data_IF_985578432040
#
_entry.id   IF_985578432040
#
_cell.length_a   1.000
_cell.length_b   1.000
_cell.length_c   1.000
_cell.angle_alpha   90.00
_cell.angle_beta   90.00
_cell.angle_gamma   90.00
#
_symmetry.space_group_name_H-M   'P 1'
#
loop_
_entity.id
_entity.type
_entity.pdbx_description
1 polymer ?
#
# COMPACT_ATOMS: atom_id res chain seq x y z
N UNK A 1 -4.07 -60.73 -40.20
CA UNK A 1 -5.04 -59.91 -39.79
C UNK A 1 -3.45 -59.40 -38.84
N UNK A 2 -2.91 -58.01 -39.47
CA UNK A 2 -2.19 -57.13 -39.42
C UNK A 2 -2.55 -56.65 -38.17
N UNK A 3 -1.38 -55.80 -36.79
CA UNK A 3 -1.53 -55.44 -35.65
C UNK A 3 -0.39 -53.81 -36.34
N UNK A 4 -1.55 -52.76 -36.47
CA UNK A 4 -1.26 -51.33 -36.38
C UNK A 4 -0.96 -51.14 -35.07
N UNK A 5 0.40 -50.97 -34.46
CA UNK A 5 0.75 -49.93 -33.32
C UNK A 5 0.52 -48.51 -33.77
N UNK A 6 0.01 -47.78 -33.21
CA UNK A 6 -0.18 -46.60 -32.92
C UNK A 6 1.23 -45.82 -31.75
N UNK A 7 2.06 -45.59 -32.60
CA UNK A 7 2.82 -44.75 -31.95
C UNK A 7 2.75 -43.15 -31.49
N UNK A 8 2.07 -43.23 -30.26
CA UNK A 8 1.58 -41.37 -29.56
C UNK A 8 3.16 -40.64 -29.46
N UNK A 9 3.17 -39.85 -30.27
CA UNK A 9 4.38 -39.01 -29.84
C UNK A 9 4.55 -37.97 -29.43
N UNK A 10 4.72 -37.58 -27.77
CA UNK A 10 4.47 -36.57 -26.92
C UNK A 10 5.47 -35.21 -27.36
N UNK A 11 4.65 -34.04 -27.53
CA UNK A 11 5.34 -33.34 -27.98
C UNK A 11 5.19 -32.42 -26.32
N UNK A 12 6.80 -32.80 -25.83
CA UNK A 12 7.09 -32.04 -24.69
C UNK A 12 7.68 -30.53 -24.82
N UNK A 13 6.22 -29.84 -24.58
CA UNK A 13 6.81 -28.62 -24.55
C UNK A 13 7.65 -28.08 -23.44
N UNK A 14 8.59 -27.78 -23.78
CA UNK A 14 10.05 -27.25 -23.06
C UNK A 14 9.43 -25.39 -22.95
N UNK A 15 8.92 -25.51 -21.21
CA UNK A 15 8.69 -24.55 -20.63
C UNK A 15 10.50 -23.60 -20.29
N UNK A 16 10.78 -22.60 -21.61
CA UNK A 16 11.73 -21.57 -21.03
C UNK A 16 11.68 -20.95 -19.85
N UNK A 17 12.61 -21.04 -19.25
CA UNK A 17 13.14 -20.45 -18.16
C UNK A 17 12.60 -18.54 -18.23
N UNK A 18 11.87 -18.69 -17.81
CA UNK A 18 11.48 -17.11 -17.28
C UNK A 18 12.26 -16.20 -16.91
N UNK A 19 13.07 -15.51 -17.75
CA UNK A 19 14.52 -14.70 -17.46
C UNK A 19 13.71 -13.57 -16.87
N UNK A 20 13.72 -13.22 -15.60
CA UNK A 20 13.70 -12.06 -14.84
C UNK A 20 13.81 -10.72 -15.69
N UNK A 21 12.98 -9.50 -15.53
CA UNK A 21 12.84 -8.53 -16.60
C UNK A 21 13.98 -7.46 -15.78
N UNK A 22 15.40 -7.30 -16.16
CA UNK A 22 16.31 -6.96 -15.77
C UNK A 22 15.97 -5.23 -15.23
N UNK A 23 16.16 -5.09 -14.02
CA UNK A 23 16.32 -3.57 -13.41
C UNK A 23 17.12 -2.70 -14.61
N UNK A 24 16.94 -1.23 -14.07
CA UNK A 24 18.04 -0.38 -14.52
C UNK A 24 17.85 1.19 -13.71
N UNK A 25 18.71 1.62 -13.75
CA UNK A 25 18.64 2.93 -12.86
C UNK A 25 18.78 4.13 -13.17
N UNK A 26 17.98 4.34 -14.73
CA UNK A 26 17.98 6.14 -15.52
C UNK A 26 16.42 5.45 -16.52
N UNK A 27 15.47 6.14 -17.03
CA UNK A 27 14.83 6.04 -17.48
C UNK A 27 14.58 5.82 -18.85
N UNK A 28 16.14 5.49 -19.39
CA UNK A 28 16.22 4.95 -20.72
C UNK A 28 15.74 3.77 -20.95
N UNK A 29 15.88 2.75 -20.27
CA UNK A 29 15.54 1.02 -20.38
C UNK A 29 14.15 0.56 -19.98
N UNK A 30 13.14 2.11 -19.81
CA UNK A 30 12.13 1.84 -18.81
C UNK A 30 11.05 1.59 -20.09
N UNK A 31 10.53 1.81 -21.39
CA UNK A 31 9.86 1.35 -22.35
C UNK A 31 10.35 -0.25 -22.56
N UNK A 32 11.72 -0.33 -22.87
CA UNK A 32 11.83 -1.71 -23.49
C UNK A 32 12.00 -2.62 -22.40
N UNK A 33 11.89 -2.16 -20.93
CA UNK A 33 11.53 -3.08 -19.66
C UNK A 33 10.38 -3.99 -19.89
N UNK A 34 9.21 -2.63 -19.82
CA UNK A 34 8.09 -2.99 -19.92
C UNK A 34 7.03 -4.31 -20.37
N UNK A 35 7.27 -4.60 -21.21
CA UNK A 35 7.59 -6.06 -22.33
C UNK A 35 7.31 -6.99 -22.06
N UNK A 36 8.70 -7.07 -21.00
CA UNK A 36 9.34 -7.87 -20.19
C UNK A 36 8.65 -8.48 -19.03
N UNK A 37 8.19 -7.14 -18.47
CA UNK A 37 7.56 -7.15 -17.46
C UNK A 37 5.86 -7.66 -17.70
N UNK A 38 5.74 -7.74 -18.18
CA UNK A 38 4.37 -7.81 -18.91
C UNK A 38 4.08 -9.01 -19.00
N UNK A 39 5.28 -9.93 -19.52
CA UNK A 39 4.99 -11.18 -19.82
C UNK A 39 5.00 -11.88 -18.46
N UNK A 40 5.65 -11.64 -17.75
CA UNK A 40 6.01 -11.80 -16.30
C UNK A 40 4.70 -11.84 -15.48
N UNK A 41 4.27 -10.33 -15.77
CA UNK A 41 2.63 -10.19 -14.92
C UNK A 41 1.92 -11.26 -15.64
N UNK A 42 1.75 -11.53 -16.82
CA UNK A 42 0.84 -12.25 -17.64
C UNK A 42 0.88 -13.66 -16.99
N UNK A 43 1.97 -13.64 -16.94
CA UNK A 43 2.57 -15.44 -16.57
C UNK A 43 2.18 -15.41 -14.50
N UNK A 44 1.62 -14.54 -14.24
CA UNK A 44 1.19 -14.26 -12.81
C UNK A 44 -0.39 -14.60 -12.97
N UNK A 45 -1.10 -13.96 -13.94
CA UNK A 45 -2.52 -14.44 -14.50
C UNK A 45 -3.03 -12.78 -14.19
N UNK A 46 -1.99 -11.57 -14.32
CA UNK A 46 -2.36 -10.69 -14.87
C UNK A 46 -3.25 -10.62 -16.38
N UNK A 47 -4.80 -9.88 -16.29
CA UNK A 47 -5.57 -9.91 -17.51
C UNK A 47 -4.84 -8.44 -18.52
N UNK A 48 -5.94 -8.74 -19.15
CA UNK A 48 -5.46 -7.54 -20.55
C UNK A 48 -5.75 -6.25 -20.21
N UNK A 49 -6.42 -5.53 -19.12
CA UNK A 49 -6.47 -4.42 -18.26
C UNK A 49 -5.46 -4.06 -17.74
N UNK A 50 -5.05 -5.35 -16.61
CA UNK A 50 -3.91 -4.77 -16.04
C UNK A 50 -2.46 -4.55 -17.01
N UNK A 51 -1.92 -5.81 -17.45
CA UNK A 51 -1.18 -5.68 -18.52
C UNK A 51 -1.24 -3.91 -19.85
N UNK A 52 -2.44 -3.41 -20.18
CA UNK A 52 -2.56 -2.47 -20.81
C UNK A 52 -2.31 -1.13 -20.67
N UNK A 53 -2.35 -1.23 -18.68
CA UNK A 53 -2.09 -0.07 -17.59
C UNK A 53 -0.54 0.02 -17.62
N UNK A 54 0.33 -1.43 -17.76
CA UNK A 54 1.82 -1.09 -17.37
C UNK A 54 1.87 -0.84 -18.95
N UNK A 55 1.45 -1.17 -19.85
CA UNK A 55 1.83 -0.74 -21.10
C UNK A 55 2.12 0.64 -21.17
N UNK A 56 0.96 1.29 -20.78
CA UNK A 56 1.04 2.58 -20.79
C UNK A 56 1.56 3.33 -19.80
N UNK A 57 2.27 2.83 -18.35
CA UNK A 57 3.03 3.89 -17.49
C UNK A 57 4.18 4.10 -17.91
N UNK A 58 4.32 5.41 -17.40
CA UNK A 58 5.39 6.50 -17.66
C UNK A 58 6.28 6.25 -16.71
N UNK A 59 7.68 6.39 -17.15
CA UNK A 59 8.97 6.49 -15.76
C UNK A 59 8.47 8.15 -14.94
N UNK A 60 8.19 7.68 -13.79
CA UNK A 60 8.12 8.80 -12.80
C UNK A 60 9.26 9.45 -12.07
N UNK A 61 9.85 10.27 -12.62
CA UNK A 61 11.20 11.30 -12.24
C UNK A 61 10.48 11.42 -10.59
N UNK A 62 9.55 12.43 -10.42
CA UNK A 62 9.42 12.82 -8.95
C UNK A 62 8.96 11.42 -7.92
N UNK A 63 8.88 10.19 -8.44
CA UNK A 63 8.89 8.96 -7.77
C UNK A 63 10.17 8.82 -7.20
N UNK A 64 11.06 8.68 -8.28
CA UNK A 64 12.82 8.44 -8.02
C UNK A 64 13.26 9.84 -7.37
N UNK A 65 13.33 10.78 -7.18
CA UNK A 65 13.38 12.09 -6.45
C UNK A 65 12.79 11.91 -5.38
N UNK A 66 11.82 11.58 -4.97
CA UNK A 66 11.26 11.10 -3.46
C UNK A 66 11.63 9.68 -2.93
N UNK A 67 12.35 8.80 -3.56
CA UNK A 67 12.45 7.46 -3.20
C UNK A 67 13.84 7.56 -2.41
N UNK A 68 14.68 8.63 -3.25
CA UNK A 68 16.04 9.09 -2.61
C UNK A 68 16.27 10.01 -1.92
N UNK A 69 15.15 10.60 -1.54
CA UNK A 69 15.47 12.24 -0.32
C UNK A 69 14.26 11.65 0.82
N UNK A 70 15.05 10.63 1.82
CA UNK A 70 13.64 10.44 3.17
C UNK A 70 14.42 11.14 4.11
N UNK A 71 15.03 12.42 4.12
CA UNK A 71 15.73 12.93 5.46
C UNK A 71 14.57 13.62 6.23
N UNK A 72 13.47 13.23 6.60
CA UNK A 72 12.67 13.36 7.57
C UNK A 72 12.70 12.50 8.82
N UNK A 73 12.82 11.23 8.40
CA UNK A 73 13.27 10.41 9.40
C UNK A 73 14.21 10.23 10.34
N UNK A 74 15.33 11.17 10.39
CA UNK A 74 16.39 11.52 11.16
C UNK A 74 16.19 12.84 12.24
N UNK A 75 14.99 12.96 12.26
CA UNK A 75 14.15 14.17 12.88
C UNK A 75 14.33 13.62 14.44
N UNK A 76 14.10 14.53 15.46
CA UNK A 76 14.27 14.36 16.89
C UNK A 76 12.72 13.75 16.66
N UNK A 77 12.04 13.44 17.79
CA UNK A 77 10.21 12.95 18.00
C UNK A 77 9.66 14.74 17.77
N UNK A 78 10.07 15.63 18.95
CA UNK A 78 9.55 16.84 19.21
C UNK A 78 9.59 17.46 17.64
N UNK A 79 10.88 17.84 17.16
CA UNK A 79 10.72 18.37 15.35
C UNK A 79 9.94 17.33 14.50
N UNK A 80 9.86 16.39 14.68
CA UNK A 80 8.99 15.43 13.80
C UNK A 80 7.30 15.63 13.94
N UNK A 81 7.49 16.05 15.17
CA UNK A 81 5.84 16.22 15.85
C UNK A 81 5.28 17.28 15.39
N UNK A 82 6.56 18.08 15.39
CA UNK A 82 6.42 19.89 15.02
C UNK A 82 5.95 19.84 13.56
N UNK A 83 7.20 19.71 12.64
CA UNK A 83 6.88 19.53 11.15
C UNK A 83 6.10 18.85 10.53
N UNK A 84 5.12 17.63 11.35
CA UNK A 84 3.77 17.24 11.19
C UNK A 84 2.57 17.79 11.70
N UNK A 85 2.57 18.69 11.75
CA UNK A 85 1.56 19.57 12.51
C UNK A 85 0.39 18.57 13.61
N UNK A 86 1.61 17.87 14.59
CA UNK A 86 0.73 16.90 15.19
C UNK A 86 -0.34 17.79 16.32
N UNK A 87 0.18 18.85 16.43
CA UNK A 87 -1.62 19.47 17.77
C UNK A 87 -2.32 19.96 16.69
N UNK A 88 -2.33 20.24 15.80
CA UNK A 88 -3.15 20.16 14.60
C UNK A 88 -4.35 18.93 14.79
N UNK A 89 -3.70 17.39 13.82
CA UNK A 89 -4.11 16.73 13.76
C UNK A 89 -4.85 16.05 15.01
N UNK A 90 -4.46 16.15 16.30
CA UNK A 90 -4.30 16.21 17.29
C UNK A 90 -5.65 16.01 17.75
N UNK A 91 -5.95 17.60 17.55
CA UNK A 91 -7.16 18.47 18.02
C UNK A 91 -8.50 17.94 16.40
N UNK A 92 -8.33 18.11 15.18
CA UNK A 92 -8.84 17.39 14.30
C UNK A 92 -9.86 16.03 14.42
N UNK A 93 -8.74 15.50 14.91
CA UNK A 93 -8.95 13.70 15.23
C UNK A 93 -9.76 13.83 16.44
N UNK A 94 -9.60 14.48 17.38
CA UNK A 94 -10.91 14.40 18.65
C UNK A 94 -11.96 15.12 18.12
N UNK A 95 -12.63 15.73 17.29
CA UNK A 95 -13.27 16.43 16.40
C UNK A 95 -14.03 15.66 15.95
N UNK A 96 -13.06 14.74 15.31
CA UNK A 96 -13.73 13.15 14.31
C UNK A 96 -14.17 12.58 15.24
N UNK A 97 -13.41 11.84 15.92
CA UNK A 97 -14.17 10.65 16.55
C UNK A 97 -15.10 11.48 17.64
N UNK A 98 -15.18 12.52 18.32
CA UNK A 98 -16.62 12.59 19.30
C UNK A 98 -17.50 12.83 18.00
N UNK A 99 -17.89 13.50 16.80
CA UNK A 99 -18.44 13.67 15.66
C UNK A 99 -18.92 12.08 15.07
N UNK A 100 -18.33 10.97 15.32
CA UNK A 100 -18.70 10.16 14.65
C UNK A 100 -18.16 8.40 15.53
N UNK A 101 -18.77 8.78 17.01
CA UNK A 101 -18.11 8.12 17.82
C UNK A 101 -18.77 6.50 17.54
N UNK A 102 -20.08 6.45 17.28
CA UNK A 102 -20.56 5.20 16.95
C UNK A 102 -19.75 4.68 15.86
N UNK A 103 -18.94 5.09 14.95
CA UNK A 103 -18.29 4.37 13.69
C UNK A 103 -17.03 4.02 14.36
N UNK A 104 -16.75 4.74 15.30
CA UNK A 104 -15.09 4.75 15.57
C UNK A 104 -15.08 3.11 16.80
N UNK A 105 -16.00 3.64 17.34
CA UNK A 105 -16.54 2.45 18.80
C UNK A 105 -16.60 1.02 17.81
N UNK A 106 -17.31 1.18 16.83
CA UNK A 106 -17.79 0.06 15.80
C UNK A 106 -16.69 -0.65 15.56
N UNK A 107 -15.57 0.37 14.84
CA UNK A 107 -14.26 -0.34 14.05
C UNK A 107 -13.45 -1.05 15.60
N UNK A 108 -13.04 -0.28 16.63
CA UNK A 108 -12.78 -1.01 17.45
C UNK A 108 -13.04 -2.33 18.08
N UNK A 109 -14.38 -2.28 18.28
CA UNK A 109 -14.99 -3.76 18.71
C UNK A 109 -14.50 -4.27 17.39
N UNK A 110 -14.37 -4.38 16.19
CA UNK A 110 -14.74 -5.24 15.10
C UNK A 110 -13.16 -5.61 15.23
N UNK A 111 -11.77 -4.49 15.23
CA UNK A 111 -10.41 -5.15 15.12
C UNK A 111 -9.94 -5.02 16.69
N UNK A 112 -10.22 -4.70 17.41
CA UNK A 112 -9.74 -4.18 18.65
C UNK A 112 -8.79 -3.29 18.94
N UNK A 113 -8.64 -2.14 17.61
CA UNK A 113 -7.96 -1.26 17.52
C UNK A 113 -8.14 0.05 17.91
N UNK A 114 -7.72 0.64 19.08
CA UNK A 114 -8.32 2.13 19.46
C UNK A 114 -7.99 3.34 18.55
N UNK A 115 -9.57 3.84 18.61
CA UNK A 115 -9.96 5.21 17.67
C UNK A 115 -8.50 6.08 17.14
N UNK A 116 -7.77 6.19 18.60
CA UNK A 116 -6.88 6.94 18.18
C UNK A 116 -5.74 6.47 17.42
N UNK A 117 -5.50 5.69 17.31
CA UNK A 117 -3.96 4.79 16.91
C UNK A 117 -4.71 5.09 15.58
N UNK A 118 -5.66 4.65 14.39
CA UNK A 118 -6.31 4.76 13.41
C UNK A 118 -6.47 6.07 13.08
N UNK A 119 -7.31 7.39 13.48
CA UNK A 119 -6.98 8.76 13.50
C UNK A 119 -5.70 9.61 13.86
N UNK A 120 -4.60 8.82 14.43
CA UNK A 120 -3.36 9.19 14.11
C UNK A 120 -2.23 8.98 13.03
N UNK A 121 -2.76 7.67 12.14
CA UNK A 121 -2.25 6.92 11.03
C UNK A 121 -3.23 8.33 9.70
N UNK A 122 -4.14 8.47 9.83
CA UNK A 122 -4.87 8.83 9.29
C UNK A 122 -5.08 10.66 8.44
N UNK A 123 -4.48 11.39 9.94
CA UNK A 123 -3.93 12.38 10.32
C UNK A 123 -2.45 12.27 9.63
N UNK A 124 -1.71 11.86 9.99
CA UNK A 124 -0.35 11.49 9.35
C UNK A 124 0.10 11.46 8.24
N UNK A 125 -0.99 10.14 7.47
CA UNK A 125 -0.63 9.55 5.61
C UNK A 125 -1.42 11.14 4.80
N UNK A 126 -2.61 11.63 5.34
CA UNK A 126 -3.56 12.50 4.31
C UNK A 126 -4.26 13.43 4.66
N UNK A 127 -3.13 13.94 5.91
CA UNK A 127 -4.27 15.14 6.81
C UNK A 127 -6.01 14.91 6.63
N UNK A 128 -6.12 13.75 7.23
CA UNK A 128 -7.82 13.02 6.89
C UNK A 128 -8.50 13.04 5.41
N UNK A 129 -7.70 12.95 4.22
CA UNK A 129 -7.98 12.32 3.44
C UNK A 129 -7.84 13.73 2.14
N UNK A 130 -7.45 14.92 3.18
CA UNK A 130 -7.66 16.28 2.02
C UNK A 130 -6.14 16.35 0.88
N UNK A 131 -5.27 15.54 1.24
CA UNK A 131 -3.93 15.13 0.25
C UNK A 131 -3.75 14.04 0.52
N UNK A 132 -4.50 13.33 -0.61
CA UNK A 132 -4.21 11.69 -0.98
C UNK A 132 -3.08 11.15 -2.29
N UNK A 133 -2.14 12.84 -2.48
CA UNK A 133 -1.38 12.30 -3.74
C UNK A 133 -1.78 12.44 -5.16
N UNK A 134 -0.77 12.85 -5.74
CA UNK A 134 -1.45 13.63 -7.23
C UNK A 134 -0.39 12.67 -8.49
N UNK A 135 0.30 10.92 -7.95
CA UNK A 135 1.26 10.46 -8.86
C UNK A 135 0.13 9.51 -9.03
N UNK A 136 0.70 9.14 -10.49
CA UNK A 136 -0.07 7.67 -11.30
C UNK A 136 0.64 6.96 -10.45
N UNK A 137 -0.55 5.72 -9.89
CA UNK A 137 -0.31 4.67 -9.23
C UNK A 137 0.72 3.53 -9.79
N UNK A 138 0.31 3.23 -11.10
CA UNK A 138 0.35 2.42 -12.45
C UNK A 138 1.85 3.04 -12.47
N UNK A 139 2.55 4.10 -12.72
CA UNK A 139 3.04 4.63 -13.36
C UNK A 139 4.46 4.78 -11.52
N UNK A 140 3.86 5.01 -11.00
CA UNK A 140 4.96 5.04 -9.53
C UNK A 140 5.46 3.79 -9.19
N UNK A 141 4.78 2.55 -9.29
CA UNK A 141 4.89 1.33 -8.88
C UNK A 141 5.84 0.70 -9.54
N UNK A 142 5.71 0.70 -11.20
CA UNK A 142 6.39 0.15 -12.13
C UNK A 142 7.46 1.05 -12.26
N UNK A 143 7.74 2.60 -11.97
CA UNK A 143 9.21 3.17 -11.75
C UNK A 143 9.92 2.12 -10.62
N UNK A 144 9.74 2.30 -9.36
CA UNK A 144 10.18 1.83 -8.55
C UNK A 144 10.65 0.29 -9.00
N UNK A 145 9.51 -0.83 -9.29
CA UNK A 145 9.88 -1.96 -9.44
C UNK A 145 10.79 -2.11 -10.78
N UNK A 146 10.76 -1.29 -11.77
CA UNK A 146 12.07 -0.87 -12.47
C UNK A 146 13.35 -0.85 -11.75
N UNK A 147 13.59 0.39 -11.69
CA UNK A 147 14.48 1.09 -10.51
C UNK A 147 15.26 -0.05 -9.37
N UNK A 148 16.79 -0.30 -9.56
CA UNK A 148 17.47 -1.82 -9.32
C UNK A 148 17.80 -1.63 -7.25
N UNK A 149 17.57 -0.11 -7.26
CA UNK A 149 17.38 -0.05 -5.63
C UNK A 149 16.74 -1.12 -4.82
N UNK A 150 15.18 -0.98 -5.41
CA UNK A 150 14.21 -2.04 -4.70
C UNK A 150 13.13 -2.58 -5.48
N UNK A 151 13.97 -3.16 -6.06
CA UNK A 151 13.20 -3.38 -7.74
C UNK A 151 12.22 -4.97 -7.18
N UNK A 152 12.85 -5.78 -6.32
CA UNK A 152 12.18 -6.81 -5.93
C UNK A 152 11.05 -7.13 -4.71
N UNK A 153 10.92 -5.64 -4.09
CA UNK A 153 10.11 -5.35 -3.56
C UNK A 153 9.06 -4.58 -4.19
N UNK A 154 9.00 -3.79 -4.92
CA UNK A 154 8.39 -3.24 -5.42
C UNK A 154 7.55 -3.71 -6.73
N UNK A 155 8.29 -5.14 -7.34
CA UNK A 155 8.01 -5.96 -8.44
C UNK A 155 6.02 -6.55 -7.96
N UNK A 156 6.20 -7.29 -6.48
CA UNK A 156 5.22 -7.70 -5.88
C UNK A 156 4.48 -6.42 -5.78
N UNK A 157 4.68 -5.23 -5.17
CA UNK A 157 3.50 -3.96 -5.31
C UNK A 157 3.10 -3.82 -6.88
N UNK A 158 3.91 -3.97 -8.12
CA UNK A 158 3.33 -3.72 -9.16
C UNK A 158 2.41 -4.47 -10.11
N UNK A 159 2.64 -5.88 -9.97
CA UNK A 159 1.32 -7.02 -9.79
C UNK A 159 0.09 -7.28 -9.30
N UNK A 160 0.30 -6.56 -8.06
CA UNK A 160 -0.87 -6.06 -7.21
C UNK A 160 -1.23 -5.02 -7.57
N UNK A 161 -0.97 -3.90 -8.04
CA UNK A 161 -1.65 -3.03 -9.01
C UNK A 161 -2.32 -3.54 -10.15
N UNK A 162 -1.43 -3.91 -10.68
CA UNK A 162 -2.20 -4.09 -12.31
C UNK A 162 -3.28 -4.75 -12.10
N UNK A 163 -2.80 -5.89 -11.20
CA UNK A 163 -4.23 -7.00 -10.29
C UNK A 163 -5.84 -6.28 -9.87
N UNK A 164 -5.62 -5.14 -9.32
CA UNK A 164 -6.42 -4.09 -8.56
C UNK A 164 -6.74 -3.39 -9.74
N UNK A 165 -6.49 -3.25 -11.13
CA UNK A 165 -6.89 -2.34 -12.18
C UNK A 165 -7.70 -3.63 -13.00
N UNK A 166 -6.93 -5.18 -13.63
CA UNK A 166 -7.94 -5.99 -14.12
C UNK A 166 -9.53 -6.16 -13.10
N UNK A 167 -9.29 -6.15 -11.47
CA UNK A 167 -10.41 -6.75 -11.23
C UNK A 167 -11.60 -5.57 -10.96
N UNK A 168 -10.95 -4.04 -11.37
CA UNK A 168 -11.22 -2.92 -11.61
C UNK A 168 -11.79 -2.56 -10.00
N UNK A 169 -10.97 -2.81 -9.01
CA UNK A 169 -10.68 -2.01 -7.55
C UNK A 169 -10.37 -0.58 -7.69
N UNK A 170 -8.99 -0.35 -8.61
CA UNK A 170 -8.86 1.05 -9.48
C UNK A 170 -8.73 1.28 -10.78
N UNK A 171 -8.10 2.08 -11.37
CA UNK A 171 -8.53 2.63 -12.53
C UNK A 171 -6.70 3.08 -12.96
N UNK A 172 -6.89 2.98 -14.25
CA UNK A 172 -5.53 2.77 -14.89
C UNK A 172 -5.26 4.22 -14.46
N UNK A 173 -6.22 5.15 -14.54
CA UNK A 173 -5.87 6.61 -13.97
C UNK A 173 -5.71 7.17 -12.58
N UNK A 174 -5.78 6.04 -11.14
CA UNK A 174 -5.69 6.09 -10.28
C UNK A 174 -4.64 7.07 -9.78
N UNK A 175 -4.88 8.12 -9.18
CA UNK A 175 -4.01 9.04 -8.48
C UNK A 175 -3.27 8.09 -6.86
N UNK A 176 -2.35 8.69 -6.61
CA UNK A 176 -1.86 8.34 -5.23
C UNK A 176 -0.58 9.08 -4.72
N UNK A 177 0.24 8.55 -3.26
CA UNK A 177 1.41 9.81 -3.70
C UNK A 177 2.15 8.72 -4.44
N UNK A 178 3.69 9.43 -4.16
CA UNK A 178 4.80 9.48 -4.88
C UNK A 178 5.20 8.20 -4.95
N UNK A 179 4.61 6.91 -4.10
CA UNK A 179 5.47 5.30 -4.56
C UNK A 179 4.61 4.72 -4.76
N UNK A 180 2.84 5.57 -5.28
CA UNK A 180 1.71 4.63 -5.20
C UNK A 180 1.11 3.87 -4.01
N UNK A 181 1.40 4.56 -3.60
CA UNK A 181 0.31 4.21 -2.00
C UNK A 181 -1.01 5.23 -2.46
N UNK A 182 -2.09 4.17 -2.16
CA UNK A 182 -3.71 4.46 -2.27
C UNK A 182 -4.49 4.81 -1.57
N UNK A 183 -5.53 6.06 -1.36
CA UNK A 183 -6.17 6.53 -0.67
C UNK A 183 -5.96 6.95 0.75
N UNK A 184 -7.20 7.20 1.06
CA UNK A 184 -6.78 7.67 2.81
C UNK A 184 -5.76 8.10 3.63
N UNK A 185 -5.11 6.31 3.98
CA UNK A 185 -4.45 6.22 4.62
C UNK A 185 -3.34 5.28 3.95
N UNK A 186 -2.82 5.13 2.75
CA UNK A 186 -1.57 5.67 1.86
C UNK A 186 -1.39 3.94 1.77
N UNK A 187 -2.05 2.62 1.18
CA UNK A 187 -1.35 1.61 1.13
C UNK A 187 -1.02 1.63 0.20
N UNK A 188 0.20 0.85 0.09
CA UNK A 188 0.87 -0.07 -0.92
C UNK A 188 -0.55 -0.93 -1.79
N UNK A 189 -0.52 -0.58 -2.80
CA UNK A 189 -0.95 -2.22 -4.01
C UNK A 189 -1.26 -3.53 -3.32
N UNK A 190 0.25 -3.83 -2.71
CA UNK A 190 -0.03 -5.27 -2.01
C UNK A 190 -0.77 -5.77 -0.94
N UNK A 191 -0.68 -4.32 -0.12
CA UNK A 191 -1.27 -3.99 1.02
C UNK A 191 -2.89 -3.81 0.67
N UNK A 192 -3.66 -3.56 -0.38
CA UNK A 192 -5.03 -3.35 -0.45
C UNK A 192 -5.15 -4.70 -1.02
N UNK A 193 -5.11 -5.40 -2.00
CA UNK A 193 -4.52 -7.05 -2.01
C UNK A 193 -5.38 -7.91 -0.97
N UNK A 194 -4.60 -7.49 -0.19
CA UNK A 194 -4.08 -8.36 1.48
C UNK A 194 -4.87 -8.21 2.63
N UNK A 195 -5.01 -6.93 2.88
CA UNK A 195 -5.97 -6.04 4.08
C UNK A 195 -6.81 -5.49 3.84
N UNK A 196 -7.31 -5.23 2.64
CA UNK A 196 -8.41 -4.28 2.13
C UNK A 196 -10.06 -4.53 2.92
N UNK A 197 -10.92 -3.86 3.03
CA UNK A 197 -12.12 -4.48 3.64
C UNK A 197 -13.09 -3.31 3.05
N UNK A 198 -14.11 -4.16 2.73
CA UNK A 198 -15.27 -3.18 2.36
C UNK A 198 -15.99 -2.39 3.97
N UNK A 199 -15.73 -1.64 4.28
CA UNK A 199 -16.03 -1.26 5.28
C UNK A 199 -17.44 -0.85 5.76
N UNK A 200 -18.18 -0.05 4.50
CA UNK A 200 -19.17 0.16 4.09
C UNK A 200 -20.25 -0.94 3.91
N UNK A 201 -19.56 -1.49 3.57
CA UNK A 201 -21.00 -3.26 2.76
C UNK A 201 -21.51 -2.65 1.40
N UNK A 202 -20.80 -2.16 0.36
CA UNK A 202 -21.76 -1.47 -0.56
C UNK A 202 -20.83 -2.77 -1.85
N UNK A 203 -19.91 -4.10 -0.96
CA UNK A 203 -19.95 -5.17 -1.85
C UNK A 203 -18.48 -4.55 -2.70
N UNK A 204 -17.53 -3.73 -2.40
CA UNK A 204 -16.18 -2.90 -3.13
C UNK A 204 -15.09 -2.99 -1.70
N UNK A 205 -13.97 -2.27 -2.43
CA UNK A 205 -13.20 -2.15 -1.60
C UNK A 205 -12.52 -1.00 -2.17
N UNK A 206 -12.83 0.42 -1.75
CA UNK A 206 -12.53 1.72 -2.27
C UNK A 206 -11.61 2.66 -1.14
N UNK A 207 -10.37 2.49 -1.08
CA UNK A 207 -9.51 3.44 -0.16
C UNK A 207 -9.47 4.79 -0.58
N UNK A 208 -10.27 5.38 -1.84
CA UNK A 208 -10.17 6.09 -1.92
C UNK A 208 -11.75 7.03 -0.85
N UNK A 209 -12.54 5.82 -0.67
CA UNK A 209 -13.23 6.18 0.85
C UNK A 209 -13.13 5.98 2.23
N UNK A 210 -13.55 7.40 3.03
CA UNK A 210 -12.54 6.96 4.20
C UNK A 210 -13.20 5.88 5.16
N UNK A 211 -14.11 5.46 4.64
CA UNK A 211 -15.03 4.17 5.40
C UNK A 211 -13.95 2.99 5.34
N UNK A 212 -14.10 2.32 4.30
CA UNK A 212 -13.08 1.34 3.31
C UNK A 212 -11.24 2.13 3.80
N UNK A 213 -10.96 3.08 4.03
CA UNK A 213 -9.40 3.04 4.03
C UNK A 213 -9.16 2.80 6.18
N UNK A 214 -10.34 3.37 6.52
CA UNK A 214 -10.34 2.84 8.08
C UNK A 214 -10.13 1.90 8.71
N UNK A 215 -11.43 1.19 8.46
CA UNK A 215 -11.63 -0.23 8.40
C UNK A 215 -10.18 -1.17 7.85
N UNK A 216 -9.76 -1.43 6.79
CA UNK A 216 -8.20 -1.70 6.32
C UNK A 216 -7.48 -1.48 6.93
N UNK A 217 -7.17 -0.27 7.53
CA UNK A 217 -6.28 -0.11 8.65
C UNK A 217 -6.14 -0.67 9.81
N UNK A 218 -7.11 -0.84 10.43
CA UNK A 218 -7.62 -1.22 11.56
C UNK A 218 -7.13 -2.48 11.45
N UNK A 219 -7.81 -3.38 10.28
CA UNK A 219 -7.91 -4.67 9.80
C UNK A 219 -5.81 -5.45 9.51
N UNK A 220 -5.39 -4.47 9.07
CA UNK A 220 -3.98 -4.57 8.78
C UNK A 220 -3.42 -4.57 10.02
N UNK A 221 -3.58 -3.77 11.41
CA UNK A 221 -3.00 -3.80 12.20
C UNK A 221 -3.40 -5.26 13.13
N UNK A 222 -4.68 -5.52 12.84
CA UNK A 222 -5.23 -6.74 13.59
C UNK A 222 -4.40 -7.88 13.29
N UNK A 223 -4.12 -7.98 11.92
CA UNK A 223 -3.43 -9.20 11.27
C UNK A 223 -2.18 -8.98 11.70
N UNK A 224 -1.46 -8.00 12.08
CA UNK A 224 -0.19 -7.97 11.95
C UNK A 224 -0.02 -8.25 13.72
N UNK A 225 -0.67 -8.76 14.36
CA UNK A 225 -0.95 -9.52 15.56
C UNK A 225 -1.23 -8.11 17.06
N UNK A 226 -2.08 -7.04 16.29
CA UNK A 226 -2.64 -6.33 17.33
C UNK A 226 -3.08 -7.27 18.63
N UNK A 227 -2.86 -6.57 19.85
CA UNK A 227 -3.93 -7.60 20.67
C UNK A 227 -4.67 -6.56 21.52
N UNK A 228 -5.88 -6.48 21.59
CA UNK A 228 -7.01 -5.81 21.92
C UNK A 228 -6.98 -5.31 23.82
N UNK A 229 -6.75 -4.30 23.88
CA UNK A 229 -7.01 -3.68 25.27
C UNK A 229 -5.45 -3.74 25.93
N UNK A 230 -4.54 -4.29 25.22
CA UNK A 230 -2.92 -4.09 25.48
C UNK A 230 -2.45 -2.70 25.37
N UNK A 231 -1.41 -2.12 25.86
CA UNK A 231 -1.09 -0.67 25.47
C UNK A 231 -0.21 -0.75 24.60
N UNK A 232 0.17 0.34 23.83
CA UNK A 232 0.88 0.81 22.73
C UNK A 232 1.90 1.90 22.34
N UNK A 233 2.36 2.21 23.68
CA UNK A 233 3.02 2.87 24.26
C UNK A 233 4.75 2.06 23.74
N UNK A 234 5.83 3.32 23.25
CA UNK A 234 7.22 2.32 23.66
C UNK A 234 7.16 1.69 24.86
N UNK A 235 7.79 0.07 24.37
CA UNK A 235 7.88 -0.90 25.73
C UNK A 235 6.55 -1.74 25.68
N UNK A 236 5.44 -1.29 25.58
CA UNK A 236 4.34 -2.21 25.52
C UNK A 236 3.84 -3.21 23.53
N UNK A 237 3.11 -3.75 24.06
CA UNK A 237 3.19 -5.13 23.58
C UNK A 237 2.51 -5.07 21.87
N UNK A 238 2.04 -3.55 21.56
CA UNK A 238 1.00 -3.20 20.36
C UNK A 238 1.95 -2.08 19.66
N UNK A 239 3.09 -1.63 20.67
CA UNK A 239 4.06 -0.97 20.12
C UNK A 239 4.42 -1.31 18.78
N UNK A 240 5.62 -2.87 18.93
CA UNK A 240 6.07 -3.53 17.47
C UNK A 240 4.92 -3.65 16.26
N UNK A 241 3.68 -4.10 16.76
CA UNK A 241 2.65 -3.44 15.73
C UNK A 241 2.50 -2.38 14.61
N UNK A 242 2.70 -1.05 15.45
CA UNK A 242 2.91 0.18 14.57
C UNK A 242 4.52 0.32 13.78
N UNK A 243 5.21 -1.07 14.23
CA UNK A 243 6.62 -1.38 13.23
C UNK A 243 5.93 -1.93 11.54
N UNK A 244 4.91 -2.84 11.53
CA UNK A 244 4.66 -2.91 10.91
C UNK A 244 3.84 -2.80 9.70
N UNK A 245 3.42 -0.92 10.59
CA UNK A 245 2.69 0.02 9.60
C UNK A 245 3.77 0.83 8.96
N UNK A 246 4.73 1.40 9.53
CA UNK A 246 6.30 1.82 9.34
C UNK A 246 7.06 2.39 10.13
N UNK A 247 7.81 1.32 9.57
CA UNK A 247 9.78 0.65 10.07
C UNK A 247 10.23 1.77 10.78
N UNK A 248 10.11 3.36 10.18
CA UNK A 248 11.02 4.27 10.88
C UNK A 248 10.35 4.49 12.47
N UNK A 249 11.30 4.42 13.05
CA UNK A 249 11.03 4.53 14.64
C UNK A 249 10.40 5.91 15.20
N UNK A 250 10.77 7.34 14.93
CA UNK A 250 10.29 8.01 15.15
C UNK A 250 8.50 8.20 14.60
N UNK A 251 8.81 7.44 13.26
CA UNK A 251 7.11 7.60 13.07
C UNK A 251 5.95 6.80 14.16
N UNK A 252 6.62 5.86 14.35
CA UNK A 252 5.89 4.80 15.87
C UNK A 252 5.65 5.50 16.76
N UNK A 253 6.72 6.09 17.59
CA UNK A 253 6.77 7.14 18.55
C UNK A 253 5.65 8.10 18.36
N UNK A 254 5.69 8.82 17.30
CA UNK A 254 4.64 9.89 16.70
C UNK A 254 3.07 9.52 16.83
N UNK A 255 2.73 8.35 16.04
CA UNK A 255 1.82 7.36 16.66
C UNK A 255 1.45 7.35 17.61
N UNK A 256 2.24 6.64 18.72
CA UNK A 256 1.64 6.43 19.63
C UNK A 256 1.51 7.48 20.88
N UNK A 257 2.35 8.21 20.71
CA UNK A 257 1.91 9.52 21.37
C UNK A 257 0.96 10.58 21.20
N UNK A 258 0.54 10.68 19.62
CA UNK A 258 -1.12 11.20 19.45
C UNK A 258 -2.28 10.45 19.63
N UNK A 259 -2.14 8.89 18.98
CA UNK A 259 -3.22 8.27 19.19
C UNK A 259 -3.66 8.04 21.35
N UNK A 260 -2.57 8.35 22.02
CA UNK A 260 -2.76 8.77 23.59
C UNK A 260 -3.82 9.87 23.74
N UNK A 261 -2.82 10.88 23.36
CA UNK A 261 -3.96 12.44 23.58
C UNK A 261 -4.75 12.35 22.57
N UNK A 262 -5.73 11.57 21.53
CA UNK A 262 -6.44 11.52 21.12
C UNK A 262 -8.00 11.06 21.90
N UNK A 263 -7.15 9.69 22.65
CA UNK A 263 -8.03 9.04 23.40
C UNK A 263 -8.07 9.17 25.04
N UNK A 264 -7.27 10.37 25.57
CA UNK A 264 -7.34 10.51 26.46
C UNK A 264 -7.84 12.08 26.58
#
# INVERSE_FOLDING_TARGET
MPRFALSAVALLWGALPAVAAPCGDTAAGFEAWKPLMAQEAAAAGIGPRGIEALMDARYAEATIAADRNQSGFRFSLDRFMAVRGADTIVAQARRRKARNADAYASLERRFGVPAGVILAIHGMETAFGTYMGESNVVSAVATLAYDCRRSDFFTGHLVAALRLVDEGTITPATLGAKHGEIGHTQFLPGNVLRYGIDGDGDGRVDLSGQTDALASTANFLAQKGWRPGLGYQPGEPNFAVLQEWNAAHVYQQAIALMAARIDG
#
